data_IF_193295751378
#
_entry.id   IF_193295751378
#
_cell.length_a   1.000
_cell.length_b   1.000
_cell.length_c   1.000
_cell.angle_alpha   90.00
_cell.angle_beta   90.00
_cell.angle_gamma   90.00
#
_symmetry.space_group_name_H-M   'P 1'
#
loop_
_entity.id
_entity.type
_entity.pdbx_description
1 polymer ?
#
# COMPACT_ATOMS: atom_id res chain seq x y z
N UNK A 1 -43.40 15.60 -1.99
CA UNK A 1 -43.27 14.33 -1.17
C UNK A 1 -41.46 14.98 -0.63
N UNK A 2 -41.17 15.70 0.52
CA UNK A 2 -40.24 16.23 1.19
C UNK A 2 -39.10 15.48 1.14
N UNK A 3 -37.57 15.37 0.84
CA UNK A 3 -36.71 14.61 1.56
C UNK A 3 -36.51 14.53 3.01
N UNK A 4 -37.20 13.21 3.27
CA UNK A 4 -36.58 13.37 5.15
C UNK A 4 -35.18 13.28 5.21
N UNK A 5 -34.50 14.38 5.81
CA UNK A 5 -33.07 14.41 6.38
C UNK A 5 -32.89 13.46 7.02
N UNK A 6 -31.94 12.26 6.69
CA UNK A 6 -31.53 11.39 7.54
C UNK A 6 -30.42 11.76 8.60
N UNK A 7 -30.98 11.80 10.27
CA UNK A 7 -30.03 12.52 11.21
C UNK A 7 -28.32 11.21 10.91
N UNK A 8 -28.05 12.84 10.86
CA UNK A 8 -26.02 12.49 10.76
C UNK A 8 -25.76 11.94 12.31
N UNK A 9 -25.51 10.93 12.37
CA UNK A 9 -24.96 10.20 13.64
C UNK A 9 -23.13 10.95 14.00
N UNK A 10 -23.38 12.42 14.63
CA UNK A 10 -22.05 12.75 15.68
C UNK A 10 -21.80 12.01 16.55
N UNK A 11 -21.20 10.99 16.00
CA UNK A 11 -19.92 9.96 17.12
C UNK A 11 -18.58 11.29 17.27
N UNK A 12 -18.24 11.48 18.76
CA UNK A 12 -17.15 11.79 18.90
C UNK A 12 -16.40 10.50 18.62
N UNK A 13 -15.52 11.18 17.06
CA UNK A 13 -14.28 10.63 16.46
C UNK A 13 -13.23 10.19 17.50
N UNK A 14 -13.17 9.34 18.02
CA UNK A 14 -12.09 8.75 19.40
C UNK A 14 -10.41 9.34 18.71
N UNK A 15 -9.55 9.67 19.35
CA UNK A 15 -8.33 9.54 19.45
C UNK A 15 -7.82 9.04 17.88
N UNK A 16 -7.90 9.56 16.45
CA UNK A 16 -7.14 8.82 15.70
C UNK A 16 -5.93 8.46 16.25
N UNK A 17 -5.35 7.15 16.09
CA UNK A 17 -4.22 6.14 16.44
C UNK A 17 -3.62 6.78 15.05
N UNK A 18 -1.60 7.12 15.39
CA UNK A 18 -0.93 7.25 14.02
C UNK A 18 -1.56 6.33 13.17
N UNK A 19 -1.11 6.16 12.06
CA UNK A 19 -0.65 4.95 11.30
C UNK A 19 0.73 4.38 12.01
N UNK A 20 0.88 3.12 11.80
CA UNK A 20 2.30 2.18 11.94
C UNK A 20 3.12 2.80 11.04
N UNK A 21 4.26 3.14 11.09
CA UNK A 21 5.69 3.11 10.27
C UNK A 21 5.86 1.89 9.50
N UNK A 22 5.71 1.54 8.55
CA UNK A 22 6.26 0.09 7.72
C UNK A 22 7.61 0.61 6.75
N UNK A 23 8.00 -0.76 6.65
CA UNK A 23 9.27 -0.51 5.76
C UNK A 23 9.69 -2.15 5.25
N UNK A 24 9.35 -2.47 3.99
CA UNK A 24 9.57 -3.74 3.88
C UNK A 24 10.62 -4.10 3.28
N UNK A 25 11.32 -5.35 3.98
CA UNK A 25 12.57 -5.82 3.37
C UNK A 25 12.20 -7.17 2.90
N UNK A 26 12.29 -7.22 1.69
CA UNK A 26 12.23 -8.39 0.51
C UNK A 26 13.44 -8.62 -0.27
N UNK A 27 13.56 -10.06 -1.03
CA UNK A 27 13.97 -10.79 -1.97
C UNK A 27 13.30 -11.36 -3.02
N UNK A 28 13.92 -10.95 -4.17
CA UNK A 28 13.46 -12.08 -5.20
C UNK A 28 13.60 -13.62 -5.18
N UNK A 29 14.47 -13.83 -4.36
CA UNK A 29 15.35 -15.26 -4.67
C UNK A 29 15.18 -16.30 -3.27
N UNK A 30 14.60 -15.45 -1.86
CA UNK A 30 14.52 -15.78 -1.08
C UNK A 30 13.15 -16.51 -0.33
N UNK A 31 12.83 -16.95 0.66
CA UNK A 31 11.54 -16.91 1.49
C UNK A 31 11.77 -16.38 2.60
N UNK A 32 10.71 -15.54 3.33
CA UNK A 32 10.43 -15.04 4.52
C UNK A 32 11.72 -15.24 5.59
N UNK A 33 11.82 -16.28 6.29
CA UNK A 33 12.46 -16.79 7.13
C UNK A 33 14.02 -16.61 6.78
N UNK A 34 14.42 -16.61 5.79
CA UNK A 34 16.15 -16.58 4.87
C UNK A 34 15.77 -15.01 4.70
N UNK A 35 15.28 -13.96 4.56
CA UNK A 35 15.39 -12.56 4.67
C UNK A 35 15.42 -12.44 5.75
N UNK A 36 13.82 -12.66 6.54
CA UNK A 36 14.46 -12.45 8.26
C UNK A 36 15.53 -12.79 9.11
N UNK A 37 16.42 -13.85 8.70
CA UNK A 37 17.41 -14.19 9.50
C UNK A 37 18.60 -13.31 9.32
N UNK A 38 18.60 -13.16 7.60
CA UNK A 38 19.87 -11.94 7.12
C UNK A 38 19.24 -10.72 7.56
N UNK A 39 18.16 -10.38 7.97
CA UNK A 39 18.01 -8.39 8.21
C UNK A 39 18.79 -8.99 9.68
N UNK A 40 18.16 -9.79 10.86
CA UNK A 40 18.51 -9.84 11.70
C UNK A 40 19.98 -10.44 12.38
N UNK A 41 20.69 -10.60 11.10
CA UNK A 41 22.11 -11.14 11.46
C UNK A 41 22.80 -9.55 11.30
N UNK A 42 22.36 -8.69 9.93
CA UNK A 42 22.91 -7.73 9.28
C UNK A 42 22.77 -6.56 10.12
N UNK A 43 21.73 -6.05 11.01
CA UNK A 43 20.95 -4.89 11.03
C UNK A 43 20.98 -5.33 12.71
N UNK A 44 21.55 -4.20 13.31
CA UNK A 44 21.48 -4.17 15.29
C UNK A 44 20.71 -2.62 15.06
N UNK A 45 19.09 -2.89 15.48
CA UNK A 45 18.27 -1.75 16.11
C UNK A 45 18.81 -0.50 16.44
N UNK A 46 19.89 -0.82 17.54
CA UNK A 46 20.49 0.18 18.32
C UNK A 46 21.18 0.72 17.96
N UNK A 47 22.41 0.37 16.35
CA UNK A 47 23.34 1.07 15.95
C UNK A 47 22.69 1.88 14.98
N UNK A 48 21.51 2.11 14.44
CA UNK A 48 20.52 2.60 13.57
C UNK A 48 19.77 3.60 14.27
N UNK A 49 19.78 3.50 15.73
CA UNK A 49 18.28 4.24 16.41
C UNK A 49 16.98 3.92 16.23
N UNK A 50 16.57 2.71 15.16
CA UNK A 50 15.62 1.76 14.95
C UNK A 50 14.92 1.02 15.92
N UNK A 51 13.90 1.67 16.25
CA UNK A 51 12.91 1.37 17.44
C UNK A 51 11.82 0.04 16.79
N UNK A 52 12.03 -1.21 16.71
CA UNK A 52 11.16 -2.14 16.41
C UNK A 52 9.55 -2.42 17.20
N UNK A 53 9.12 -2.62 16.05
CA UNK A 53 7.56 -2.72 17.15
C UNK A 53 7.19 -4.69 17.13
N UNK A 54 7.30 -4.87 15.60
CA UNK A 54 7.43 -6.04 15.39
C UNK A 54 7.76 -6.53 13.81
N UNK A 55 7.75 -7.97 13.85
CA UNK A 55 8.48 -8.19 12.11
C UNK A 55 7.05 -9.07 11.84
N UNK A 56 6.83 -8.77 10.77
CA UNK A 56 5.34 -9.41 10.17
C UNK A 56 6.30 -10.30 8.76
N UNK A 57 6.01 -11.45 8.77
CA UNK A 57 6.72 -12.34 7.37
C UNK A 57 5.80 -12.17 6.53
N UNK A 58 6.06 -12.05 4.93
CA UNK A 58 5.26 -11.97 3.75
C UNK A 58 6.13 -12.88 2.89
N UNK A 59 5.13 -13.74 1.88
CA UNK A 59 5.93 -14.83 0.58
C UNK A 59 7.44 -14.23 0.85
N UNK A 60 8.00 -13.61 0.17
CA UNK A 60 9.37 -13.13 -0.28
C UNK A 60 10.16 -12.04 0.45
N UNK A 61 9.54 -11.78 2.16
CA UNK A 61 9.93 -11.04 2.82
C UNK A 61 9.75 -10.66 3.93
N UNK A 62 9.97 -9.58 4.94
CA UNK A 62 9.26 -9.14 6.06
C UNK A 62 9.26 -7.73 6.07
N UNK A 63 7.80 -7.46 6.73
CA UNK A 63 7.48 -6.00 6.78
C UNK A 63 7.92 -5.91 8.33
N UNK A 64 9.02 -4.88 8.86
CA UNK A 64 9.53 -4.28 9.88
C UNK A 64 8.18 -3.33 9.92
N UNK A 65 7.68 -2.97 11.15
CA UNK A 65 6.96 -2.32 11.93
C UNK A 65 7.68 -1.77 12.87
N UNK A 66 7.93 -0.07 13.18
CA UNK A 66 8.77 1.28 13.92
C UNK A 66 8.08 2.03 14.41
N UNK A 67 8.44 2.49 15.16
CA UNK A 67 7.91 3.37 16.24
C UNK A 67 8.45 4.93 15.64
N UNK A 68 9.70 5.47 15.14
CA UNK A 68 10.26 6.20 14.91
C UNK A 68 10.43 6.66 13.58
N UNK A 69 10.63 7.24 12.39
CA UNK A 69 10.89 7.84 10.82
C UNK A 69 12.06 7.95 10.69
N UNK A 70 13.39 8.07 11.60
CA UNK A 70 14.58 7.99 11.37
C UNK A 70 15.12 7.01 11.09
N UNK A 71 14.93 5.83 12.18
CA UNK A 71 14.89 4.37 11.62
C UNK A 71 14.97 3.89 10.94
N UNK A 72 13.75 4.10 10.67
CA UNK A 72 13.17 3.86 9.01
C UNK A 72 14.14 3.87 8.44
N UNK A 73 13.93 5.31 7.81
CA UNK A 73 15.27 5.92 6.68
C UNK A 73 16.57 5.17 7.11
N UNK A 74 17.34 5.59 8.22
CA UNK A 74 18.52 4.69 8.38
C UNK A 74 18.12 2.96 7.77
N UNK A 75 17.37 2.36 7.89
CA UNK A 75 17.86 1.05 7.66
C UNK A 75 17.02 0.82 6.06
N UNK A 76 16.54 1.99 5.67
CA UNK A 76 16.35 1.78 3.79
C UNK A 76 17.84 2.06 3.33
N UNK A 77 18.68 2.61 3.82
CA UNK A 77 19.63 3.44 3.94
C UNK A 77 20.81 2.11 3.89
N UNK A 78 20.85 1.23 4.43
CA UNK A 78 21.78 0.27 5.14
C UNK A 78 22.47 -0.56 4.21
N UNK A 79 23.52 -0.40 3.73
CA UNK A 79 24.22 -0.27 2.62
C UNK A 79 24.76 -2.17 2.51
N UNK A 80 24.33 -2.91 3.94
CA UNK A 80 24.82 -4.23 3.64
C UNK A 80 23.77 -4.88 3.59
N UNK A 81 21.72 -4.36 3.58
CA UNK A 81 21.35 -5.27 3.23
C UNK A 81 20.81 -4.99 1.66
N UNK A 82 21.40 -4.20 0.98
CA UNK A 82 21.99 -3.94 -0.73
C UNK A 82 22.62 -5.20 -0.81
N UNK A 83 23.88 -5.29 -0.40
CA UNK A 83 24.94 -6.02 -0.50
C UNK A 83 24.78 -7.69 -0.47
N UNK A 84 23.46 -7.83 0.52
CA UNK A 84 23.04 -9.30 0.95
C UNK A 84 22.24 -9.19 -0.27
N UNK A 85 21.73 -8.38 -1.43
CA UNK A 85 20.51 -9.06 -2.03
C UNK A 85 19.18 -8.98 -1.68
N UNK A 86 19.12 -7.48 -0.84
CA UNK A 86 17.64 -7.27 0.02
C UNK A 86 17.39 -5.84 -0.50
N UNK A 87 16.46 -5.70 -0.71
CA UNK A 87 15.88 -4.54 -1.18
C UNK A 87 14.66 -3.99 0.19
N UNK A 88 15.03 -2.97 0.67
CA UNK A 88 14.10 -2.37 1.60
C UNK A 88 13.45 -0.90 0.84
N UNK A 89 12.32 -0.98 1.08
CA UNK A 89 11.44 0.43 0.61
C UNK A 89 10.24 0.25 1.49
N UNK A 90 9.69 1.52 1.47
CA UNK A 90 8.51 2.09 2.26
C UNK A 90 7.22 1.03 1.46
N UNK A 91 5.81 0.97 2.00
CA UNK A 91 5.08 0.50 1.18
C UNK A 91 4.69 1.15 0.34
N UNK A 92 4.26 1.19 -0.76
CA UNK A 92 3.89 2.02 -1.99
C UNK A 92 1.96 1.66 -1.98
N UNK A 93 1.35 2.70 -1.81
CA UNK A 93 -0.40 2.69 -2.29
C UNK A 93 -0.39 2.09 -3.25
N UNK A 94 -1.07 1.40 -2.81
CA UNK A 94 -1.64 1.29 -4.43
C UNK A 94 -3.01 1.95 -4.75
N UNK A 95 -3.48 1.79 -5.71
CA UNK A 95 -4.55 2.69 -6.48
C UNK A 95 -5.78 1.52 -6.31
N UNK A 96 -7.02 1.70 -5.57
CA UNK A 96 -7.82 1.09 -5.90
C UNK A 96 -8.27 -0.09 -7.14
N UNK A 97 -8.36 -1.53 -6.96
CA UNK A 97 -8.01 -2.22 -8.44
C UNK A 97 -9.68 -2.91 -8.51
N UNK A 98 -10.01 -2.82 -9.72
CA UNK A 98 -11.17 -3.72 -10.06
C UNK A 98 -10.96 -5.14 -10.69
N UNK A 99 -11.71 -5.96 -10.59
CA UNK A 99 -11.32 -6.95 -11.31
C UNK A 99 -12.92 -7.44 -12.27
N UNK A 100 -13.14 -7.12 -13.18
CA UNK A 100 -14.32 -7.49 -14.40
C UNK A 100 -14.20 -8.51 -15.01
N UNK A 101 -14.75 -9.37 -14.63
CA UNK A 101 -14.93 -11.04 -15.64
C UNK A 101 -16.48 -11.07 -16.61
N UNK A 102 -15.88 -12.29 -17.30
CA UNK A 102 -16.91 -12.44 -18.12
C UNK A 102 -17.52 -11.61 -19.18
N UNK A 103 -16.28 -10.20 -19.88
CA UNK A 103 -16.22 -9.70 -20.31
C UNK A 103 -15.78 -9.90 -22.01
N UNK A 104 -16.17 -9.64 -22.55
CA UNK A 104 -15.88 -9.89 -24.30
C UNK A 104 -14.89 -9.81 -24.35
N UNK A 105 -13.88 -10.89 -25.47
CA UNK A 105 -12.34 -10.59 -25.58
C UNK A 105 -11.83 -9.34 -26.24
N UNK A 106 -12.88 -9.09 -27.41
CA UNK A 106 -12.81 -8.00 -28.23
C UNK A 106 -12.52 -6.46 -27.71
N UNK A 107 -13.63 -6.11 -26.29
CA UNK A 107 -13.85 -5.26 -25.55
C UNK A 107 -12.50 -4.69 -25.85
N UNK A 108 -12.71 -2.64 -26.34
CA UNK A 108 -11.07 -2.11 -25.94
C UNK A 108 -11.06 -1.91 -24.81
N UNK A 109 -9.69 -0.81 -24.53
CA UNK A 109 -9.40 -0.56 -22.79
C UNK A 109 -10.64 0.66 -23.21
N UNK A 110 -10.92 1.53 -24.05
CA UNK A 110 -11.55 2.75 -24.20
C UNK A 110 -12.66 2.52 -23.84
N UNK A 111 -13.42 1.26 -24.60
CA UNK A 111 -14.82 0.53 -24.50
C UNK A 111 -15.15 0.41 -22.67
N UNK A 112 -14.30 -0.39 -22.34
CA UNK A 112 -13.93 -0.89 -20.70
C UNK A 112 -14.10 1.19 -19.70
N UNK A 113 -13.54 1.92 -20.45
CA UNK A 113 -13.49 2.64 -19.77
C UNK A 113 -15.06 3.40 -19.79
N UNK A 114 -15.51 3.50 -20.83
CA UNK A 114 -17.02 4.30 -21.39
C UNK A 114 -18.05 3.32 -20.68
N UNK A 115 -18.09 2.09 -20.63
CA UNK A 115 -18.94 0.94 -20.24
C UNK A 115 -18.45 1.74 -18.58
N UNK A 116 -17.64 1.77 -17.71
CA UNK A 116 -17.39 2.09 -15.73
C UNK A 116 -17.70 3.46 -16.07
N UNK A 117 -17.24 3.97 -16.83
CA UNK A 117 -18.24 5.36 -16.58
C UNK A 117 -19.61 5.47 -16.50
N UNK A 118 -20.60 5.55 -17.66
CA UNK A 118 -21.61 5.42 -18.11
C UNK A 118 -22.18 4.92 -16.56
N UNK A 119 -21.85 3.64 -16.64
CA UNK A 119 -23.14 3.10 -15.30
C UNK A 119 -22.91 3.42 -13.97
N UNK A 120 -21.60 3.91 -13.38
CA UNK A 120 -21.21 4.72 -12.18
C UNK A 120 -21.07 5.64 -11.79
N UNK A 121 -20.95 6.67 -12.86
CA UNK A 121 -20.62 8.45 -12.53
C UNK A 121 -21.42 9.03 -12.93
N UNK A 122 -23.28 8.19 -12.91
CA UNK A 122 -24.42 9.13 -12.88
C UNK A 122 -24.33 10.08 -11.45
N UNK A 123 -24.54 11.83 -11.69
CA UNK A 123 -24.54 12.02 -10.58
C UNK A 123 -23.21 12.69 -9.88
N UNK A 124 -22.58 12.13 -10.48
CA UNK A 124 -21.15 12.40 -10.07
C UNK A 124 -20.45 13.73 -10.73
N UNK A 125 -19.53 14.64 -9.54
CA UNK A 125 -19.06 15.64 -10.37
C UNK A 125 -17.72 15.46 -11.06
N UNK A 126 -17.37 13.93 -11.19
CA UNK A 126 -16.48 13.71 -12.08
C UNK A 126 -16.57 13.72 -13.96
N UNK A 127 -16.10 14.63 -14.59
CA UNK A 127 -16.35 14.55 -15.68
C UNK A 127 -15.44 13.07 -16.65
N UNK A 128 -15.84 12.82 -17.96
CA UNK A 128 -15.89 12.06 -18.45
C UNK A 128 -14.34 11.98 -18.99
N UNK A 129 -13.80 12.95 -19.38
CA UNK A 129 -12.85 13.22 -19.60
C UNK A 129 -11.01 13.35 -18.62
N UNK A 130 -11.69 13.47 -17.52
CA UNK A 130 -11.23 13.45 -15.81
C UNK A 130 -10.71 12.02 -15.82
N UNK A 131 -12.33 11.05 -15.64
CA UNK A 131 -12.19 9.77 -15.72
C UNK A 131 -11.10 9.23 -16.21
N UNK A 132 -11.57 8.96 -17.67
CA UNK A 132 -10.73 8.66 -18.53
C UNK A 132 -9.06 8.71 -18.40
N UNK A 133 -8.51 9.91 -18.10
CA UNK A 133 -7.37 10.36 -17.71
C UNK A 133 -6.80 9.41 -15.97
N UNK A 134 -7.40 9.54 -15.01
CA UNK A 134 -7.17 8.53 -14.25
C UNK A 134 -7.11 7.85 -14.19
N UNK A 135 -8.18 6.46 -14.69
CA UNK A 135 -8.94 5.05 -14.45
C UNK A 135 -7.97 4.55 -15.93
N UNK A 136 -7.44 3.44 -15.22
CA UNK A 136 -6.50 2.69 -16.13
C UNK A 136 -6.90 1.50 -15.89
N UNK A 137 -7.15 0.42 -17.30
CA UNK A 137 -7.51 -0.65 -17.57
C UNK A 137 -6.18 -1.43 -17.72
#
# INVERSE_FOLDING_TARGET
LGRKEVPKISGTKGPVLPAPKLVIVKSENKESEEVKSTLMRLVKPQEIGLKVRRLINIRNGVIVEAENEEGVENLIKHKSLLEAGLKVEKPTKKKPVIMIYDVNAELTEEEVKEEVFSRNMHGSEIEQEHFRQEFEV
#
